data_IF_390911840132
#
_entry.id   IF_390911840132
#
_cell.length_a   1.000
_cell.length_b   1.000
_cell.length_c   1.000
_cell.angle_alpha   90.00
_cell.angle_beta   90.00
_cell.angle_gamma   90.00
#
_symmetry.space_group_name_H-M   'P 1'
#
loop_
_entity.id
_entity.type
_entity.pdbx_description
1 polymer ?
#
# COMPACT_ATOMS: atom_id res chain seq x y z
N UNK A 1 -2.24 -10.82 8.22
CA UNK A 1 -1.57 -11.32 6.88
C UNK A 1 -0.12 -11.89 6.69
N UNK A 2 -0.39 -13.64 5.96
CA UNK A 2 0.85 -14.20 5.94
C UNK A 2 1.18 -13.95 4.57
N UNK A 3 3.09 -13.98 4.03
CA UNK A 3 3.83 -13.66 2.72
C UNK A 3 3.98 -14.77 2.63
N UNK A 4 3.77 -14.95 1.29
CA UNK A 4 4.72 -16.95 0.90
C UNK A 4 5.87 -16.34 -0.88
N UNK A 5 6.60 -17.34 -0.81
CA UNK A 5 7.24 -16.71 -1.91
C UNK A 5 7.02 -17.42 -2.76
N UNK A 6 6.91 -16.87 -4.35
CA UNK A 6 6.45 -17.12 -5.44
C UNK A 6 7.17 -18.78 -5.51
N UNK A 7 8.30 -18.91 -5.27
CA UNK A 7 9.35 -20.38 -5.37
C UNK A 7 8.64 -21.42 -4.52
N UNK A 8 8.32 -20.77 -3.54
CA UNK A 8 7.65 -21.67 -2.28
C UNK A 8 8.71 -22.39 -1.67
N UNK A 9 10.17 -22.18 -1.17
CA UNK A 9 10.90 -22.79 -0.85
C UNK A 9 11.68 -21.92 0.37
N UNK A 10 10.88 -20.65 0.83
CA UNK A 10 11.58 -19.79 1.16
C UNK A 10 10.10 -19.68 2.41
N UNK A 11 10.80 -19.34 3.75
CA UNK A 11 9.86 -19.39 4.87
C UNK A 11 8.31 -17.90 4.38
N UNK A 12 7.08 -18.41 5.04
CA UNK A 12 6.39 -17.08 5.19
C UNK A 12 6.60 -16.98 5.89
N UNK A 13 6.77 -15.42 5.91
CA UNK A 13 6.87 -14.51 6.70
C UNK A 13 5.68 -13.26 6.81
N UNK A 14 5.30 -12.49 8.10
CA UNK A 14 4.63 -11.20 8.07
C UNK A 14 5.14 -9.99 7.08
N UNK A 15 3.66 -9.12 7.39
CA UNK A 15 4.37 -7.52 6.58
C UNK A 15 5.74 -7.16 6.39
N UNK A 16 6.17 -6.79 7.96
CA UNK A 16 7.41 -6.04 8.34
C UNK A 16 8.48 -6.88 7.65
N UNK A 17 8.60 -7.91 7.89
CA UNK A 17 9.73 -8.72 7.90
C UNK A 17 9.93 -9.44 6.10
N UNK A 18 8.85 -9.40 5.87
CA UNK A 18 8.67 -9.17 3.90
C UNK A 18 9.26 -8.04 3.94
N UNK A 19 8.95 -6.58 4.13
CA UNK A 19 9.05 -5.50 4.12
C UNK A 19 10.86 -5.25 4.14
N UNK A 20 11.18 -5.57 4.90
CA UNK A 20 12.90 -5.72 5.63
C UNK A 20 13.49 -6.41 4.75
N UNK A 21 13.03 -7.89 4.08
CA UNK A 21 13.69 -8.53 3.23
C UNK A 21 14.07 -8.25 1.69
N UNK A 22 12.86 -7.88 1.55
CA UNK A 22 13.01 -7.48 0.15
C UNK A 22 12.52 -8.91 -0.83
N UNK A 23 13.76 -9.19 -1.76
CA UNK A 23 13.32 -10.61 -1.90
C UNK A 23 13.48 -11.83 -1.19
N UNK A 24 12.86 -12.65 -1.55
CA UNK A 24 13.02 -14.28 -0.94
C UNK A 24 14.41 -14.85 -1.05
N UNK A 25 14.55 -15.50 0.38
CA UNK A 25 15.98 -16.60 0.28
C UNK A 25 16.09 -17.15 -1.82
N UNK A 26 14.85 -17.52 -1.41
CA UNK A 26 15.09 -18.78 -2.76
C UNK A 26 15.10 -18.09 -4.07
N UNK A 27 15.44 -16.60 -3.72
CA UNK A 27 15.32 -15.68 -5.01
C UNK A 27 13.66 -15.08 -5.71
N UNK A 28 12.86 -16.03 -5.28
CA UNK A 28 10.97 -15.54 -5.26
C UNK A 28 11.12 -14.30 -4.76
N UNK A 29 9.93 -13.44 -5.27
CA UNK A 29 8.93 -12.30 -4.98
C UNK A 29 8.15 -13.12 -3.37
N UNK A 30 8.33 -12.43 -2.60
CA UNK A 30 6.91 -12.46 -1.87
C UNK A 30 5.79 -12.09 -2.06
N UNK A 31 4.44 -12.79 -2.08
CA UNK A 31 2.98 -11.92 -2.30
C UNK A 31 2.33 -13.03 -1.11
N UNK A 32 1.04 -12.14 -0.81
CA UNK A 32 -0.09 -12.31 -0.04
C UNK A 32 -0.39 -14.15 -0.21
N UNK A 33 -0.45 -14.95 1.04
CA UNK A 33 -0.48 -16.11 0.51
C UNK A 33 -1.93 -15.97 0.46
N UNK A 34 -3.39 -14.99 0.68
CA UNK A 34 -4.06 -15.12 0.52
C UNK A 34 -4.90 -13.65 -0.17
N UNK A 35 -5.67 -12.99 -1.08
CA UNK A 35 -5.79 -11.83 -1.19
C UNK A 35 -7.29 -11.66 -0.29
N UNK A 36 -7.40 -10.29 0.13
CA UNK A 36 -8.62 -10.12 0.81
C UNK A 36 -9.86 -9.65 -0.19
N UNK A 37 -11.05 -10.23 0.38
CA UNK A 37 -12.16 -9.84 -0.79
C UNK A 37 -13.19 -8.99 -0.40
N UNK A 38 -13.49 -7.76 -1.04
CA UNK A 38 -14.56 -7.17 -0.52
C UNK A 38 -16.31 -7.55 -1.10
N UNK A 39 -17.35 -7.05 -0.32
CA UNK A 39 -18.17 -6.96 -1.10
C UNK A 39 -18.66 -5.97 -2.03
N UNK A 40 -19.84 -6.06 -2.73
CA UNK A 40 -20.35 -5.00 -3.62
C UNK A 40 -20.56 -4.24 -2.89
N UNK A 41 -21.24 -4.34 -1.45
CA UNK A 41 -21.93 -3.12 -0.78
C UNK A 41 -20.97 -2.74 0.15
N UNK A 42 -19.70 -3.44 0.18
CA UNK A 42 -18.22 -2.48 1.07
C UNK A 42 -17.96 -1.71 0.01
N UNK A 43 -18.11 -2.11 -1.52
CA UNK A 43 -16.97 -1.61 -1.97
C UNK A 43 -17.68 0.18 -2.64
N UNK A 44 -19.40 -0.09 -2.57
CA UNK A 44 -20.68 0.75 -2.39
C UNK A 44 -20.69 1.97 -1.32
N UNK A 45 -20.50 1.61 -0.51
CA UNK A 45 -20.08 2.12 0.46
C UNK A 45 -18.67 2.98 0.78
N UNK A 46 -17.78 2.70 0.06
CA UNK A 46 -16.61 3.49 -0.20
C UNK A 46 -16.69 4.95 -0.72
N UNK A 47 -17.87 4.99 -1.31
CA UNK A 47 -18.64 6.47 -2.59
C UNK A 47 -18.13 7.26 -1.82
N UNK A 48 -17.29 8.17 -2.24
CA UNK A 48 -17.10 9.69 -1.92
C UNK A 48 -16.02 10.32 -0.67
N UNK A 49 -15.33 8.89 -0.36
CA UNK A 49 -14.23 8.79 0.74
C UNK A 49 -12.93 9.40 0.09
N UNK A 50 -12.20 10.43 0.78
CA UNK A 50 -10.91 11.08 0.40
C UNK A 50 -9.93 9.82 0.23
N UNK A 51 -9.37 10.24 -0.82
CA UNK A 51 -7.99 8.64 -1.00
C UNK A 51 -7.62 8.07 -0.60
N UNK A 52 -6.79 8.73 0.72
CA UNK A 52 -6.25 8.32 1.72
C UNK A 52 -7.12 6.83 2.44
N UNK A 53 -8.31 7.44 2.96
CA UNK A 53 -9.17 6.90 3.79
C UNK A 53 -9.40 5.34 2.57
N UNK A 54 -9.97 5.64 1.37
CA UNK A 54 -10.02 4.56 0.09
C UNK A 54 -9.07 3.94 0.58
N UNK A 55 -7.44 4.35 0.37
CA UNK A 55 -6.41 3.28 0.34
C UNK A 55 -6.54 2.75 1.61
N UNK A 56 -6.75 3.51 2.85
CA UNK A 56 -6.71 2.81 4.47
C UNK A 56 -7.71 1.26 4.16
N UNK A 57 -9.22 1.10 3.72
CA UNK A 57 -9.78 0.11 3.42
C UNK A 57 -9.26 -0.78 2.44
N UNK A 58 -8.61 -0.43 1.44
CA UNK A 58 -7.95 -1.64 0.56
C UNK A 58 -6.91 -1.93 1.31
N UNK A 59 -5.69 -1.27 1.89
CA UNK A 59 -4.51 -1.68 2.31
C UNK A 59 -4.43 -2.23 3.07
N UNK A 60 -5.93 -2.21 4.47
CA UNK A 60 -5.24 -2.71 5.72
C UNK A 60 -5.44 -4.23 5.84
N UNK A 61 -6.09 -5.16 5.45
CA UNK A 61 -5.47 -6.41 5.31
C UNK A 61 -4.74 -6.59 5.18
N UNK A 62 -3.38 -5.91 4.28
CA UNK A 62 -2.33 -6.55 3.93
C UNK A 62 -1.17 -6.18 5.58
N UNK A 63 -1.71 -5.25 5.86
CA UNK A 63 -0.84 -4.70 7.20
C UNK A 63 -0.86 -4.89 8.37
N UNK A 64 -2.46 -6.02 8.70
CA UNK A 64 -3.02 -6.25 9.50
C UNK A 64 -2.15 -7.01 10.48
N UNK A 65 -2.43 -6.47 12.05
CA UNK A 65 -0.92 -7.43 12.74
C UNK A 65 0.45 -6.83 12.90
N UNK A 66 0.55 -5.91 12.27
CA UNK A 66 2.12 -5.44 12.01
C UNK A 66 1.80 -3.72 12.10
N UNK A 67 1.29 -3.51 11.73
CA UNK A 67 0.93 -1.85 12.04
C UNK A 67 -0.55 -1.63 12.30
N UNK A 68 -0.36 -0.86 13.35
CA UNK A 68 -1.49 -0.10 13.84
C UNK A 68 -2.16 0.42 13.03
N UNK A 69 -3.85 0.88 13.18
CA UNK A 69 -4.84 1.30 12.42
C UNK A 69 -4.46 2.74 12.76
N UNK A 70 -4.03 3.05 13.19
CA UNK A 70 -4.16 4.69 13.61
C UNK A 70 -2.42 5.18 13.10
N UNK A 71 -1.59 4.47 13.03
CA UNK A 71 -0.62 4.79 12.10
C UNK A 71 -0.57 4.59 11.18
N UNK A 72 -1.03 3.55 10.60
CA UNK A 72 -1.35 3.40 8.99
C UNK A 72 -2.35 4.34 8.25
N UNK A 73 -3.27 5.10 8.73
CA UNK A 73 -3.91 6.13 8.70
C UNK A 73 -3.62 7.19 8.41
N UNK A 74 -2.30 7.66 9.33
CA UNK A 74 -1.34 8.86 9.50
C UNK A 74 -0.70 8.78 8.32
N UNK A 75 0.10 7.05 7.81
CA UNK A 75 0.83 7.21 7.16
C UNK A 75 0.20 7.64 5.92
N UNK A 76 -0.84 7.11 5.41
CA UNK A 76 -1.65 7.09 4.01
C UNK A 76 -2.21 8.49 3.84
N UNK A 77 -2.50 9.29 5.01
CA UNK A 77 -2.53 10.23 4.99
C UNK A 77 -1.65 11.53 4.55
N UNK A 78 -0.08 11.28 4.83
CA UNK A 78 0.98 11.58 4.83
C UNK A 78 1.73 11.24 3.63
N UNK A 79 1.08 10.09 2.91
CA UNK A 79 1.92 9.58 2.12
C UNK A 79 0.79 10.36 0.59
N UNK A 80 -0.16 10.39 0.63
CA UNK A 80 -0.84 11.07 -0.38
C UNK A 80 -1.40 12.54 -0.44
N UNK A 81 -1.11 13.37 0.82
CA UNK A 81 -1.13 14.42 1.19
C UNK A 81 -0.12 15.18 0.45
N UNK A 82 0.79 14.80 -0.34
CA UNK A 82 1.82 15.69 -0.94
C UNK A 82 1.52 15.36 -2.55
N UNK A 83 0.64 14.86 -3.04
CA UNK A 83 0.24 14.94 -4.28
C UNK A 83 -0.52 15.91 -4.69
N UNK A 84 -0.30 16.79 -6.16
CA UNK A 84 -0.66 17.73 -6.57
C UNK A 84 -2.28 17.60 -6.97
N UNK A 85 -3.38 16.44 -7.12
CA UNK A 85 -4.75 16.29 -7.34
C UNK A 85 -5.35 15.81 -6.61
N UNK A 86 -6.56 16.36 -5.78
CA UNK A 86 -7.61 15.91 -4.76
C UNK A 86 -7.78 14.91 -4.91
N UNK A 87 -7.90 14.04 -5.88
CA UNK A 87 -8.47 12.93 -6.56
C UNK A 87 -6.83 11.68 -6.48
N UNK A 88 -6.06 12.03 -6.19
CA UNK A 88 -4.71 11.51 -6.63
C UNK A 88 -4.66 10.44 -8.00
N UNK A 89 -5.59 9.65 -8.30
CA UNK A 89 -5.41 9.40 -9.52
C UNK A 89 -6.62 8.92 -10.11
N UNK A 90 -7.03 10.76 -10.85
CA UNK A 90 -8.22 11.27 -11.51
C UNK A 90 -8.43 10.51 -13.09
N UNK A 91 -9.50 9.85 -13.01
CA UNK A 91 -9.76 9.76 -14.31
C UNK A 91 -10.51 10.94 -15.65
N UNK A 92 -9.64 10.36 -16.91
CA UNK A 92 -10.09 12.03 -17.88
C UNK A 92 -10.80 10.67 -18.85
N UNK A 93 -12.09 11.35 -18.94
CA UNK A 93 -12.79 10.58 -20.27
C UNK A 93 -12.24 11.40 -21.86
N UNK A 94 -11.71 9.80 -22.61
CA UNK A 94 -11.32 10.58 -24.15
C UNK A 94 -12.49 10.40 -24.73
N UNK A 95 -13.44 9.92 -24.82
CA UNK A 95 -14.77 9.04 -25.29
C UNK A 95 -15.77 8.49 -24.74
N UNK A 96 -17.26 7.81 -25.41
CA UNK A 96 -18.27 7.45 -24.57
C UNK A 96 -17.46 6.47 -23.47
N UNK A 97 -16.41 5.55 -23.72
CA UNK A 97 -16.26 3.87 -23.28
C UNK A 97 -14.85 4.22 -22.89
N UNK A 98 -14.22 5.11 -23.32
CA UNK A 98 -12.51 5.60 -23.39
C UNK A 98 -12.50 6.35 -22.10
N UNK A 99 -11.57 5.94 -21.30
CA UNK A 99 -10.87 6.76 -19.50
C UNK A 99 -9.53 6.37 -19.97
N UNK A 100 -8.82 7.47 -19.77
CA UNK A 100 -6.97 7.37 -18.89
C UNK A 100 -7.23 7.65 -17.43
N UNK A 101 -6.59 6.66 -17.09
CA UNK A 101 -6.14 7.10 -15.31
C UNK A 101 -4.52 7.67 -15.22
N UNK A 102 -4.72 8.79 -14.92
CA UNK A 102 -3.52 9.89 -14.54
C UNK A 102 -3.26 9.14 -13.24
N UNK A 103 -1.53 8.97 -13.62
CA UNK A 103 -0.69 8.92 -12.68
C UNK A 103 0.18 9.20 -12.51
N UNK A 104 0.40 11.00 -12.55
CA UNK A 104 1.28 11.84 -12.89
C UNK A 104 1.82 12.49 -11.65
N UNK A 105 0.53 12.63 -10.38
CA UNK A 105 0.23 13.41 -9.94
C UNK A 105 1.01 13.64 -8.96
N UNK A 106 1.87 12.76 -8.27
CA UNK A 106 2.73 12.44 -7.54
C UNK A 106 3.92 13.64 -7.35
N UNK A 107 4.77 13.72 -6.36
CA UNK A 107 6.08 14.53 -6.36
C UNK A 107 7.16 14.60 -7.24
N UNK A 108 7.46 13.61 -8.10
CA UNK A 108 7.92 13.35 -8.83
C UNK A 108 7.59 13.45 -10.48
N UNK A 109 6.36 13.25 -10.52
CA UNK A 109 5.53 13.09 -11.64
C UNK A 109 5.57 11.61 -12.41
N UNK A 110 6.53 11.06 -11.93
CA UNK A 110 6.16 8.86 -11.88
C UNK A 110 5.40 8.36 -11.36
N UNK A 111 4.62 7.42 -12.27
CA UNK A 111 3.34 7.13 -11.39
C UNK A 111 4.01 6.11 -10.58
N UNK A 112 5.69 5.84 -10.11
CA UNK A 112 6.41 4.72 -9.08
C UNK A 112 6.12 5.87 -7.98
N UNK A 113 5.59 6.93 -7.77
CA UNK A 113 5.40 7.83 -6.60
C UNK A 113 4.06 6.78 -5.68
N UNK A 114 2.85 6.19 -5.96
CA UNK A 114 1.86 5.79 -5.47
C UNK A 114 2.60 4.79 -4.84
N UNK A 115 3.58 4.04 -5.14
CA UNK A 115 4.54 2.98 -4.15
C UNK A 115 5.60 3.46 -3.54
N UNK A 116 6.23 3.78 -4.30
CA UNK A 116 7.52 4.67 -3.51
C UNK A 116 7.42 5.66 -2.37
N UNK A 117 6.27 6.77 -2.74
CA UNK A 117 6.42 7.31 -1.52
C UNK A 117 5.66 6.74 -0.33
N UNK A 118 4.84 5.63 -0.29
CA UNK A 118 4.35 4.72 0.47
C UNK A 118 5.66 3.86 1.13
N UNK A 119 5.64 3.22 0.28
CA UNK A 119 6.98 2.43 0.77
C UNK A 119 8.60 2.99 1.87
N UNK A 120 8.48 4.12 1.77
CA UNK A 120 9.90 5.10 2.17
C UNK A 120 9.19 5.22 3.53
N UNK A 121 8.19 5.81 3.73
CA UNK A 121 7.32 5.93 4.94
C UNK A 121 7.11 4.49 6.13
N UNK A 122 6.71 3.42 4.91
CA UNK A 122 6.77 1.92 5.35
C UNK A 122 7.95 1.66 5.99
N UNK A 123 9.22 1.78 5.49
CA UNK A 123 10.86 1.60 6.35
C UNK A 123 11.11 2.37 7.39
N UNK A 124 10.86 3.79 7.33
CA UNK A 124 11.19 4.38 7.88
C UNK A 124 10.00 4.35 9.09
N UNK A 125 8.99 3.91 9.51
CA UNK A 125 8.72 3.31 10.48
C UNK A 125 9.08 2.00 11.47
N UNK A 126 9.19 0.86 10.40
CA UNK A 126 9.50 -0.25 10.76
C UNK A 126 10.22 -0.11 11.35
N UNK A 127 11.95 0.63 10.51
CA UNK A 127 13.09 1.37 11.16
C UNK A 127 12.57 1.85 12.77
N UNK A 128 12.46 3.00 12.92
CA UNK A 128 12.52 3.46 14.11
C UNK A 128 11.73 2.44 15.17
N UNK A 129 11.03 1.69 15.18
CA UNK A 129 10.27 0.80 15.87
C UNK A 129 11.36 0.08 16.03
N UNK A 130 11.85 -0.57 15.52
CA UNK A 130 12.95 -1.76 15.54
C UNK A 130 14.30 -0.83 16.55
N UNK A 131 14.44 0.35 16.34
CA UNK A 131 15.61 0.91 16.90
C UNK A 131 15.10 1.13 18.29
N UNK A 132 13.58 1.34 18.51
CA UNK A 132 13.13 1.72 20.02
C UNK A 132 13.37 0.38 20.49
N UNK A 133 13.44 -1.01 20.10
CA UNK A 133 12.91 -2.36 20.70
C UNK A 133 14.63 -2.57 21.36
N UNK A 134 15.63 -2.14 20.42
CA UNK A 134 17.24 -1.95 20.89
C UNK A 134 18.02 -0.88 21.94
N UNK A 135 16.76 -0.35 22.10
CA UNK A 135 17.36 0.54 23.29
C UNK A 135 17.14 0.31 24.49
#
# INVERSE_FOLDING_TARGET
MRYISTRGQAPALNFEDVLLAGLATDGGLYVPENLPRFTQEEIASWAGLPYHELAFRVMRPFVTGSIPDADFKKILEETYGVFSHNAIAPLRQLNGNEWVMELFHGPTLAFKDFALQLLGRLLDYVLQKLSLIHI
#
